data_IF_982837523048
#
_entry.id   IF_982837523048
#
_cell.length_a   1.000
_cell.length_b   1.000
_cell.length_c   1.000
_cell.angle_alpha   90.00
_cell.angle_beta   90.00
_cell.angle_gamma   90.00
#
_symmetry.space_group_name_H-M   'P 1'
#
loop_
_entity.id
_entity.type
_entity.pdbx_description
1 polymer ?
#
# COMPACT_ATOMS: atom_id res chain seq x y z
N UNK A 1 0.49 5.07 5.12
CA UNK A 1 2.31 5.39 4.45
C UNK A 1 1.69 4.25 2.97
N UNK A 2 1.69 3.07 3.74
CA UNK A 2 1.15 1.98 2.40
C UNK A 2 0.69 2.16 1.12
N UNK A 3 -0.70 2.86 1.57
CA UNK A 3 -1.51 3.13 -0.03
C UNK A 3 -1.00 3.95 -0.77
N UNK A 4 -0.14 4.88 -0.67
CA UNK A 4 0.64 5.98 -1.20
C UNK A 4 2.22 5.17 -1.77
N UNK A 5 2.99 4.05 -1.03
CA UNK A 5 3.38 3.75 -1.52
C UNK A 5 3.12 2.41 -2.83
N UNK A 6 1.89 2.46 -2.95
CA UNK A 6 1.51 0.99 -4.42
C UNK A 6 0.20 2.31 -4.86
N UNK A 7 -0.84 2.94 -4.60
CA UNK A 7 -1.57 2.93 -5.42
C UNK A 7 -1.15 4.49 -6.07
N UNK A 8 -0.92 5.18 -5.25
CA UNK A 8 -0.22 6.39 -5.65
C UNK A 8 1.02 6.39 -6.27
N UNK A 9 1.93 5.46 -6.53
CA UNK A 9 2.67 5.30 -7.74
C UNK A 9 2.17 4.70 -9.09
N UNK A 10 1.25 3.39 -9.15
CA UNK A 10 0.36 3.50 -10.14
C UNK A 10 -0.39 4.45 -10.83
N UNK A 11 -0.99 5.35 -10.10
CA UNK A 11 -2.46 6.33 -10.58
C UNK A 11 -1.95 7.64 -10.77
N UNK A 12 -0.50 8.34 -10.26
CA UNK A 12 -0.28 9.84 -9.94
C UNK A 12 0.78 10.39 -11.23
N UNK A 13 0.55 9.86 -12.53
CA UNK A 13 0.96 10.04 -13.74
C UNK A 13 2.22 10.07 -13.53
N UNK A 14 3.30 8.39 -12.92
CA UNK A 14 4.27 7.96 -12.94
C UNK A 14 4.18 7.51 -14.19
N UNK A 15 5.73 7.04 -13.96
CA UNK A 15 6.07 6.24 -15.87
C UNK A 15 5.39 4.94 -15.72
N UNK A 16 4.92 4.34 -14.50
CA UNK A 16 4.11 2.86 -14.27
C UNK A 16 2.55 3.02 -14.30
N UNK A 17 1.88 4.33 -14.37
CA UNK A 17 0.47 4.73 -14.91
C UNK A 17 0.07 4.78 -15.96
N UNK A 18 -0.54 3.68 -15.95
CA UNK A 18 -0.81 3.25 -17.80
C UNK A 18 -2.27 3.71 -17.71
N UNK A 19 -3.15 4.31 -17.01
CA UNK A 19 -4.47 4.15 -16.98
C UNK A 19 -4.51 5.94 -17.16
N UNK A 20 -3.48 6.39 -16.34
CA UNK A 20 -3.65 8.15 -16.87
C UNK A 20 -4.67 8.79 -16.49
N UNK A 21 -5.41 8.39 -15.70
CA UNK A 21 -6.77 9.00 -15.00
C UNK A 21 -6.91 10.42 -14.05
N UNK A 22 -6.87 11.28 -14.40
CA UNK A 22 -6.70 12.45 -13.57
C UNK A 22 -7.11 12.16 -12.66
N UNK A 23 -8.44 12.55 -12.27
CA UNK A 23 -9.65 12.15 -11.20
C UNK A 23 -8.89 11.34 -10.28
N UNK A 24 -8.28 10.18 -10.37
CA UNK A 24 -7.96 9.30 -9.98
C UNK A 24 -6.50 9.83 -8.87
N UNK A 25 -5.82 11.07 -9.80
CA UNK A 25 -4.51 11.08 -9.83
C UNK A 25 -4.67 12.45 -8.20
N UNK A 26 -6.20 13.05 -8.70
CA UNK A 26 -6.19 14.24 -8.04
C UNK A 26 -6.36 14.51 -6.51
N UNK A 27 -7.16 13.06 -6.27
CA UNK A 27 -7.78 12.21 -5.11
C UNK A 27 -6.58 11.94 -4.32
N UNK A 28 -5.82 11.63 -4.65
CA UNK A 28 -4.58 10.57 -4.32
C UNK A 28 -3.75 11.60 -3.94
N UNK A 29 -2.84 12.43 -4.34
CA UNK A 29 -2.79 13.56 -4.59
C UNK A 29 -3.29 14.32 -3.05
N UNK A 30 -4.06 14.09 -2.96
CA UNK A 30 -4.96 15.44 -1.76
C UNK A 30 -4.85 14.17 -0.46
N UNK A 31 -5.27 13.06 -1.15
CA UNK A 31 -5.00 12.34 0.51
C UNK A 31 -3.68 11.75 0.54
N UNK A 32 -2.94 11.95 0.17
CA UNK A 32 -1.04 11.61 0.66
C UNK A 32 -0.79 13.10 1.28
N UNK A 33 -1.15 14.19 1.39
CA UNK A 33 -0.73 15.20 1.88
C UNK A 33 -1.91 15.60 2.99
N UNK A 34 -2.69 14.94 3.20
CA UNK A 34 -3.90 15.38 4.11
C UNK A 34 -3.34 14.56 5.49
N UNK A 35 -3.43 15.13 6.83
CA UNK A 35 -2.98 14.34 7.83
C UNK A 35 -4.43 14.20 8.78
N UNK A 36 -5.81 14.59 8.25
CA UNK A 36 -6.85 14.27 8.80
C UNK A 36 -7.07 12.86 8.49
N UNK A 37 -7.13 11.65 9.51
CA UNK A 37 -7.84 10.27 8.83
C UNK A 37 -8.83 10.41 8.33
N UNK A 38 -10.10 10.95 8.50
CA UNK A 38 -10.98 11.20 8.04
C UNK A 38 -11.53 11.17 6.30
N UNK A 39 -10.91 12.67 6.31
CA UNK A 39 -10.52 13.13 4.92
C UNK A 39 -9.33 12.12 4.15
N UNK A 40 -8.62 11.60 4.69
CA UNK A 40 -7.87 10.29 3.84
C UNK A 40 -8.48 9.21 3.44
N UNK A 41 -9.15 9.06 4.36
CA UNK A 41 -9.98 7.74 4.01
C UNK A 41 -11.13 7.77 3.03
N UNK A 42 -11.29 9.02 3.26
CA UNK A 42 -12.69 9.43 2.39
C UNK A 42 -12.02 9.09 0.94
N UNK A 43 -11.01 9.96 -0.07
CA UNK A 43 -10.23 10.30 -1.01
C UNK A 43 -9.62 9.11 -1.22
N UNK A 44 -9.29 8.17 -0.58
CA UNK A 44 -8.64 7.26 -0.92
C UNK A 44 -9.59 6.18 -1.44
N UNK A 45 -10.93 6.06 -0.90
CA UNK A 45 -12.04 5.00 -0.95
C UNK A 45 -13.10 5.90 -2.56
N UNK A 46 -12.78 7.10 -2.98
CA UNK A 46 -12.86 7.59 -3.89
C UNK A 46 -12.18 7.19 -5.64
N UNK A 47 -10.46 7.04 -5.10
CA UNK A 47 -9.65 6.92 -6.06
C UNK A 47 -9.76 5.24 -6.28
N UNK A 48 -9.85 4.40 -5.56
CA UNK A 48 -10.04 2.97 -5.17
C UNK A 48 -11.57 2.34 -6.14
N UNK A 49 -12.55 2.95 -5.49
CA UNK A 49 -14.18 2.76 -6.03
C UNK A 49 -13.50 3.29 -8.13
N UNK A 50 -13.16 4.33 -8.05
CA UNK A 50 -12.84 4.47 -9.53
C UNK A 50 -12.26 3.58 -10.11
N UNK A 51 -10.77 3.33 -9.71
CA UNK A 51 -9.71 1.75 -10.44
C UNK A 51 -10.60 0.85 -10.47
N UNK A 52 -11.46 0.51 -9.43
CA UNK A 52 -12.03 -0.72 -9.80
C UNK A 52 -13.57 -0.47 -10.62
N UNK A 53 -14.12 0.31 -10.75
CA UNK A 53 -15.36 0.74 -11.79
C UNK A 53 -15.21 0.88 -13.05
N UNK A 54 -13.60 0.97 -13.18
CA UNK A 54 -13.16 1.10 -14.66
C UNK A 54 -11.90 -0.26 -15.01
N UNK A 55 -11.79 -1.02 -13.87
CA UNK A 55 -10.97 -2.21 -14.31
C UNK A 55 -9.73 -2.09 -14.50
N UNK A 56 -9.02 -1.03 -14.00
CA UNK A 56 -7.64 -0.69 -13.68
C UNK A 56 -6.95 -1.79 -13.62
N UNK A 57 -7.17 -1.80 -11.97
CA UNK A 57 -6.89 -2.80 -11.39
C UNK A 57 -7.99 -3.87 -10.89
N UNK A 58 -7.49 -5.36 -10.50
CA UNK A 58 -8.47 -6.26 -10.38
C UNK A 58 -7.87 -7.25 -9.18
N UNK A 59 -8.06 -6.94 -8.04
CA UNK A 59 -7.27 -7.67 -6.88
C UNK A 59 -7.90 -9.00 -7.07
N UNK A 60 -6.96 -9.90 -6.66
CA UNK A 60 -6.96 -11.12 -7.27
C UNK A 60 -7.17 -11.86 -5.37
N UNK A 61 -6.29 -11.66 -4.89
CA UNK A 61 -6.30 -12.23 -3.67
C UNK A 61 -5.32 -11.61 -2.70
N UNK A 62 -5.53 -11.98 -1.21
CA UNK A 62 -5.12 -11.88 -0.19
C UNK A 62 -3.54 -12.98 -0.15
N UNK A 63 -2.76 -12.85 0.69
CA UNK A 63 -1.63 -14.13 0.89
C UNK A 63 -1.35 -14.18 2.24
N UNK A 64 -0.72 -15.31 3.11
CA UNK A 64 -0.05 -15.63 3.88
C UNK A 64 1.37 -15.14 3.90
N UNK A 65 2.24 -14.10 4.40
CA UNK A 65 4.10 -14.13 4.08
C UNK A 65 4.03 -15.02 4.95
N UNK A 66 4.83 -16.26 4.99
CA UNK A 66 4.95 -17.06 5.85
C UNK A 66 6.99 -16.75 6.17
N UNK A 67 7.37 -17.16 7.42
CA UNK A 67 8.60 -16.70 7.73
C UNK A 67 9.34 -17.66 8.50
N UNK A 68 10.55 -18.10 8.00
CA UNK A 68 11.15 -19.48 8.25
C UNK A 68 12.47 -19.00 8.46
N UNK A 69 12.55 -19.76 10.09
CA UNK A 69 13.92 -19.05 11.06
C UNK A 69 14.75 -19.84 11.72
N UNK A 70 15.62 -19.88 12.22
CA UNK A 70 16.28 -20.90 13.41
C UNK A 70 15.65 -20.48 15.29
N UNK A 71 14.93 -22.17 15.31
CA UNK A 71 14.43 -21.44 16.84
C UNK A 71 15.83 -21.20 17.60
N UNK A 72 17.02 -20.96 17.29
CA UNK A 72 17.54 -20.06 18.53
C UNK A 72 17.76 -18.63 18.10
N UNK A 73 17.03 -17.86 16.79
CA UNK A 73 16.71 -16.76 16.81
C UNK A 73 15.33 -16.17 17.43
N UNK A 74 15.54 -15.34 18.16
CA UNK A 74 14.58 -14.28 18.70
C UNK A 74 14.07 -13.21 17.66
N UNK A 75 12.88 -13.88 17.09
CA UNK A 75 11.93 -13.10 16.24
C UNK A 75 11.04 -13.21 15.83
N UNK A 76 10.10 -11.87 15.87
CA UNK A 76 8.62 -11.79 15.67
C UNK A 76 8.21 -10.88 14.23
N UNK A 77 8.00 -11.50 13.38
CA UNK A 77 7.33 -11.46 11.75
C UNK A 77 6.36 -10.08 12.25
N UNK A 78 6.65 -9.12 11.31
CA UNK A 78 5.68 -7.99 11.00
C UNK A 78 4.78 -7.76 9.68
N UNK A 79 2.77 -7.33 10.09
CA UNK A 79 2.82 -7.57 9.03
C UNK A 79 2.75 -6.57 7.57
N UNK A 80 3.88 -5.55 7.11
CA UNK A 80 4.21 -4.85 6.44
C UNK A 80 5.46 -5.77 5.71
N UNK A 81 5.86 -6.78 6.23
CA UNK A 81 6.75 -7.39 5.36
C UNK A 81 8.37 -7.44 5.00
N UNK A 82 8.53 -5.66 6.12
CA UNK A 82 9.78 -5.45 6.56
C UNK A 82 10.38 -6.20 7.92
N UNK A 83 11.65 -7.18 7.53
CA UNK A 83 12.12 -7.41 8.43
C UNK A 83 12.77 -6.97 9.09
N UNK A 84 12.57 -6.39 10.85
CA UNK A 84 13.53 -5.40 11.47
C UNK A 84 14.19 -6.81 12.33
N UNK A 85 15.85 -6.57 10.83
CA UNK A 85 16.95 -7.56 11.76
C UNK A 85 17.85 -6.46 13.06
N UNK A 86 17.39 -5.38 13.29
CA UNK A 86 18.13 -4.76 14.47
C UNK A 86 17.77 -5.00 15.53
N UNK A 87 15.79 -5.50 15.50
CA UNK A 87 15.50 -6.27 16.68
C UNK A 87 15.44 -7.53 16.67
N UNK A 88 16.09 -8.40 15.92
CA UNK A 88 16.53 -9.56 16.45
C UNK A 88 17.96 -10.02 16.85
N UNK A 89 17.90 -11.34 17.89
CA UNK A 89 18.61 -11.56 18.38
C UNK A 89 18.50 -13.15 18.55
N UNK A 90 20.00 -13.67 19.39
CA UNK A 90 20.22 -14.96 19.67
C UNK A 90 19.80 -15.00 20.77
N UNK A 91 19.12 -16.51 21.04
CA UNK A 91 18.88 -16.71 22.11
C UNK A 91 19.76 -17.56 23.23
#
# INVERSE_FOLDING_TARGET
NDVSAIVSHFFEFALDDLSRDAKVRDWLLEADSSIDPAKRKALYSKALKRIAEQAYWCPLFTFVSNNCFTKDLDFTPYPDAVVRFFLAKWK
#
